data_IF_011844330865
#
_entry.id   IF_011844330865
#
_cell.length_a   1.000
_cell.length_b   1.000
_cell.length_c   1.000
_cell.angle_alpha   90.00
_cell.angle_beta   90.00
_cell.angle_gamma   90.00
#
_symmetry.space_group_name_H-M   'P 1'
#
loop_
_entity.id
_entity.type
_entity.pdbx_description
1 polymer ?
#
# COMPACT_ATOMS: atom_id res chain seq x y z
N UNK A 1 1.00 3.60 -0.55
CA UNK A 1 0.56 3.68 0.59
C UNK A 1 -0.57 2.65 1.40
N UNK A 2 -1.36 1.88 0.51
CA UNK A 2 -2.15 0.86 0.71
C UNK A 2 -1.34 0.09 1.64
N UNK A 3 -0.81 -0.66 0.65
CA UNK A 3 0.18 -1.72 1.18
C UNK A 3 0.82 -1.90 2.61
N UNK A 4 1.84 -0.19 3.16
CA UNK A 4 2.59 0.03 4.07
C UNK A 4 1.25 0.21 5.23
N UNK A 5 -0.11 0.81 5.18
CA UNK A 5 -0.42 0.87 6.20
C UNK A 5 -1.30 -0.51 6.64
N UNK A 6 -1.59 -1.14 5.36
CA UNK A 6 -2.42 -2.24 5.86
C UNK A 6 -1.14 -3.63 6.46
N UNK A 7 -0.14 -3.43 5.75
CA UNK A 7 1.51 -4.12 6.67
C UNK A 7 1.73 -3.41 8.11
N UNK A 8 1.40 -2.45 8.17
CA UNK A 8 1.46 -1.89 9.76
C UNK A 8 0.39 -2.19 10.73
N UNK A 9 -0.59 -1.81 10.07
CA UNK A 9 -2.39 -2.74 11.20
C UNK A 9 -2.34 -3.60 11.04
N UNK A 10 -1.78 -4.66 9.98
CA UNK A 10 -1.91 -6.10 10.82
C UNK A 10 -0.91 -6.71 11.61
N UNK A 11 0.51 -5.78 11.85
CA UNK A 11 1.36 -6.24 12.61
C UNK A 11 0.90 -5.89 13.96
N UNK A 12 0.54 -4.42 14.04
CA UNK A 12 -0.37 -3.43 15.34
C UNK A 12 -1.64 -4.27 15.81
N UNK A 13 -2.04 -4.96 15.03
CA UNK A 13 -3.30 -5.97 15.58
C UNK A 13 -3.27 -7.25 15.66
N UNK A 14 -2.31 -7.79 15.33
CA UNK A 14 -1.45 -9.23 15.18
C UNK A 14 -2.04 -9.97 14.87
N UNK A 15 -2.92 -9.65 13.19
CA UNK A 15 -3.78 -10.19 12.52
C UNK A 15 -2.16 -10.49 11.51
N UNK A 16 -2.06 -12.08 11.62
CA UNK A 16 -0.76 -12.55 10.54
C UNK A 16 -1.56 -12.83 8.81
N UNK A 17 -1.12 -11.80 8.24
CA UNK A 17 -1.39 -11.50 6.68
C UNK A 17 0.02 -11.10 6.02
N UNK A 18 0.42 -11.81 4.57
CA UNK A 18 1.17 -11.10 3.86
C UNK A 18 0.53 -9.70 2.93
N UNK A 19 1.36 -8.86 2.85
CA UNK A 19 0.49 -7.65 2.29
C UNK A 19 1.51 -7.34 0.83
N UNK A 20 0.77 -7.35 -0.45
CA UNK A 20 1.24 -6.98 -1.37
C UNK A 20 0.33 -5.56 -1.80
N UNK A 21 0.97 -5.27 -3.05
CA UNK A 21 0.32 -4.11 -4.10
C UNK A 21 1.39 -4.41 -5.61
N UNK A 22 0.28 -3.70 -6.17
CA UNK A 22 0.81 -3.88 -7.95
C UNK A 22 -0.18 -2.89 -8.72
N UNK A 23 0.04 -2.17 -9.68
CA UNK A 23 -0.17 -1.45 -10.56
C UNK A 23 -0.32 -2.14 -11.96
N UNK A 24 -0.93 -1.40 -13.03
CA UNK A 24 -0.81 -1.53 -14.65
C UNK A 24 0.60 -1.12 -15.05
N UNK A 25 1.10 0.04 -14.40
CA UNK A 25 2.33 0.00 -14.96
C UNK A 25 3.27 0.12 -13.48
N UNK A 26 4.62 -0.28 -14.01
CA UNK A 26 5.83 0.40 -13.15
C UNK A 26 7.04 0.47 -13.20
N UNK A 27 6.88 1.26 -12.55
CA UNK A 27 8.03 2.54 -11.99
C UNK A 27 8.66 2.55 -10.97
N UNK A 28 9.05 3.70 -10.70
CA UNK A 28 9.74 3.87 -8.86
C UNK A 28 8.33 4.22 -8.10
N UNK A 29 8.95 3.82 -6.82
CA UNK A 29 7.91 4.57 -5.44
C UNK A 29 8.33 6.09 -5.29
N UNK A 30 6.95 6.52 -5.61
CA UNK A 30 7.27 8.25 -5.63
C UNK A 30 7.64 8.75 -4.33
N UNK A 31 8.81 9.72 -4.52
CA UNK A 31 10.22 9.91 -3.21
C UNK A 31 8.81 10.82 -2.08
N UNK A 32 7.64 11.19 -2.43
CA UNK A 32 6.47 11.85 -1.55
C UNK A 32 6.02 11.19 -0.97
N UNK A 33 6.10 9.77 -1.40
CA UNK A 33 5.70 8.85 -0.35
C UNK A 33 6.29 8.26 0.54
N UNK A 34 7.47 7.99 0.40
CA UNK A 34 8.59 7.79 0.96
C UNK A 34 8.81 9.05 2.46
N UNK A 35 9.04 10.02 1.74
CA UNK A 35 8.81 11.37 2.55
C UNK A 35 7.75 11.77 3.29
N UNK A 36 6.58 11.48 2.90
CA UNK A 36 5.45 11.35 3.92
C UNK A 36 5.44 9.98 4.88
N UNK A 37 6.00 8.81 4.63
CA UNK A 37 6.15 8.00 5.55
C UNK A 37 7.35 7.99 6.47
N UNK A 38 8.81 8.77 5.95
CA UNK A 38 9.58 9.10 7.00
C UNK A 38 9.11 10.39 8.19
N UNK A 39 8.17 10.97 7.64
CA UNK A 39 7.61 12.14 8.46
C UNK A 39 6.92 11.69 9.95
N UNK A 40 6.44 10.65 9.55
CA UNK A 40 5.77 9.50 10.42
C UNK A 40 6.84 8.94 11.73
N UNK A 41 7.92 9.30 10.84
CA UNK A 41 9.12 8.89 12.32
C UNK A 41 8.90 7.06 11.64
N UNK A 42 9.06 6.45 10.96
CA UNK A 42 9.66 5.06 10.29
C UNK A 42 11.30 5.14 9.55
N UNK A 43 11.59 4.56 9.56
CA UNK A 43 13.23 3.84 9.23
C UNK A 43 12.99 3.58 7.72
N UNK A 44 13.74 3.91 6.50
CA UNK A 44 13.17 3.71 5.12
C UNK A 44 15.01 3.88 5.04
N UNK A 45 15.39 2.46 4.38
CA UNK A 45 16.83 2.06 3.67
C UNK A 45 16.08 1.41 2.31
N UNK A 46 17.46 1.84 1.48
CA UNK A 46 16.50 1.07 -0.31
C UNK A 46 18.01 0.23 -0.54
N UNK A 47 17.78 -0.61 -1.42
CA UNK A 47 18.63 -1.10 -2.29
C UNK A 47 18.60 -0.31 -3.48
N UNK A 48 19.84 0.15 -3.77
CA UNK A 48 20.00 0.48 -5.67
C UNK A 48 19.84 -0.57 -6.56
N UNK A 49 18.88 -0.15 -7.76
CA UNK A 49 18.57 -0.69 -8.70
C UNK A 49 17.95 -0.20 -9.59
N UNK A 50 17.66 -0.63 -10.50
CA UNK A 50 16.44 0.39 -11.76
C UNK A 50 15.35 0.38 -11.53
N UNK A 51 14.86 -0.10 -10.35
CA UNK A 51 13.31 -0.02 -9.86
C UNK A 51 13.75 -0.34 -8.46
N UNK A 52 14.24 0.46 -7.65
CA UNK A 52 14.54 0.98 -6.00
C UNK A 52 13.93 -0.08 -4.89
N UNK A 53 14.77 -0.67 -4.47
CA UNK A 53 13.73 -1.62 -3.48
C UNK A 53 13.70 -1.19 -2.25
N UNK A 54 12.29 -0.43 -1.28
CA UNK A 54 12.29 0.18 -0.02
C UNK A 54 12.34 -0.83 1.13
N UNK A 55 12.97 -0.63 2.34
CA UNK A 55 13.22 -1.71 3.10
C UNK A 55 12.54 -0.74 4.20
N UNK A 56 11.19 -0.91 5.01
CA UNK A 56 10.60 0.05 5.89
C UNK A 56 10.84 -0.63 7.25
N UNK A 57 11.10 0.31 8.34
CA UNK A 57 11.26 -0.54 9.79
C UNK A 57 10.37 0.75 10.45
N UNK A 58 10.20 -0.20 11.71
CA UNK A 58 9.50 0.82 12.90
C UNK A 58 10.22 0.19 13.89
N UNK A 59 11.10 0.76 14.23
CA UNK A 59 12.04 0.43 16.15
C UNK A 59 13.26 -0.54 15.69
N UNK A 60 12.46 -2.11 15.96
CA UNK A 60 13.21 -3.39 15.93
C UNK A 60 12.32 -4.33 14.91
N UNK A 61 10.57 -3.60 14.30
CA UNK A 61 9.98 -4.46 13.72
C UNK A 61 10.42 -4.23 11.79
N UNK A 62 10.36 -5.07 11.48
CA UNK A 62 10.22 -4.94 9.72
C UNK A 62 8.66 -4.53 9.19
N UNK A 63 8.60 -4.33 8.43
CA UNK A 63 6.90 -3.41 7.43
C UNK A 63 7.27 -4.44 6.44
N UNK A 64 8.32 -4.59 6.02
CA UNK A 64 8.57 -5.35 4.40
C UNK A 64 9.61 -4.48 3.52
N UNK A 65 8.91 -4.79 2.16
CA UNK A 65 10.14 -4.16 1.06
C UNK A 65 8.53 -4.09 0.32
N UNK A 66 9.29 -2.40 -0.11
CA UNK A 66 8.06 -1.82 -1.05
C UNK A 66 9.10 -1.56 -2.69
N UNK A 67 8.27 -1.67 -3.54
CA UNK A 67 8.48 -1.56 -4.60
C UNK A 67 7.31 -1.19 -5.56
N UNK A 68 7.85 -0.31 -6.75
CA UNK A 68 6.21 -0.34 -7.77
C UNK A 68 6.63 -1.88 -8.83
N UNK A 69 5.75 -2.57 -8.74
CA UNK A 69 5.50 -3.81 -9.80
C UNK A 69 4.20 -3.92 -10.00
N UNK A 70 3.96 -4.73 -11.44
CA UNK A 70 2.69 -5.17 -11.93
C UNK A 70 2.22 -5.93 -10.89
N UNK A 71 0.66 -5.95 -10.82
CA UNK A 71 -0.10 -6.82 -10.03
C UNK A 71 -0.01 -8.06 -10.36
N UNK A 72 0.02 -8.82 -11.67
CA UNK A 72 0.83 -10.31 -12.27
C UNK A 72 2.00 -10.40 -11.61
N UNK A 73 3.02 -9.22 -11.23
CA UNK A 73 4.25 -9.71 -10.43
C UNK A 73 4.36 -11.43 -9.55
N UNK A 74 5.14 -11.71 -10.00
CA UNK A 74 5.53 -13.20 -9.16
C UNK A 74 5.75 -13.41 -7.64
N UNK A 75 5.66 -12.15 -7.14
CA UNK A 75 6.03 -11.95 -5.84
C UNK A 75 4.30 -11.85 -5.38
N UNK A 76 3.59 -11.34 -5.75
CA UNK A 76 2.00 -11.40 -5.69
C UNK A 76 1.81 -12.69 -5.39
N UNK A 77 0.56 -12.51 -4.78
CA UNK A 77 -0.06 -14.30 -4.15
C UNK A 77 -0.92 -14.53 -5.81
N UNK A 78 -0.73 -15.61 -6.40
CA UNK A 78 -1.29 -16.07 -7.50
C UNK A 78 -3.05 -16.60 -7.36
N UNK A 79 -3.68 -16.79 -5.74
CA UNK A 79 -4.67 -17.16 -5.56
C UNK A 79 -5.06 -17.31 -3.35
N UNK A 80 -5.84 -17.58 -3.32
CA UNK A 80 -6.60 -17.18 -1.36
C UNK A 80 -6.08 -16.15 -1.29
N UNK A 81 -6.83 -14.73 -1.49
CA UNK A 81 -6.29 -13.11 -1.64
C UNK A 81 -7.61 -12.53 -1.34
N UNK A 82 -7.35 -11.45 -0.78
CA UNK A 82 -8.68 -10.34 -1.13
C UNK A 82 -7.98 -9.55 -1.58
N UNK A 83 -8.70 -8.50 -2.60
CA UNK A 83 -7.89 -8.06 -3.41
C UNK A 83 -8.90 -6.12 -3.05
N UNK A 84 -7.97 -5.42 -2.62
CA UNK A 84 -8.53 -4.05 -2.16
C UNK A 84 -8.02 -2.74 -3.40
N UNK A 85 -9.10 -2.51 -4.45
CA UNK A 85 -9.07 -1.53 -5.29
C UNK A 85 -9.00 -0.25 -5.10
N UNK A 86 -7.55 0.63 -5.21
CA UNK A 86 -7.67 1.71 -4.65
C UNK A 86 -8.10 3.23 -5.21
N UNK A 87 -7.98 2.83 -6.85
CA UNK A 87 -7.99 3.94 -7.94
C UNK A 87 -9.77 4.07 -8.01
N UNK A 88 -9.17 5.20 -7.87
CA UNK A 88 -10.75 6.32 -8.36
C UNK A 88 -11.44 6.19 -9.92
N UNK A 89 -10.40 5.73 -10.75
CA UNK A 89 -10.81 5.36 -12.08
C UNK A 89 -11.41 3.78 -12.27
N UNK A 90 -12.30 3.57 -11.46
CA UNK A 90 -12.41 1.95 -11.18
C UNK A 90 -13.48 1.55 -12.30
N UNK A 91 -13.69 1.81 -13.18
CA UNK A 91 -15.57 1.62 -14.28
C UNK A 91 -14.34 1.36 -15.50
N UNK A 92 -13.21 2.08 -16.22
CA UNK A 92 -12.97 1.73 -17.28
C UNK A 92 -11.80 0.79 -17.51
N UNK A 93 -11.19 0.71 -16.92
CA UNK A 93 -9.62 -0.33 -17.29
C UNK A 93 -9.16 -1.11 -15.60
N UNK A 94 -10.08 -1.15 -15.09
CA UNK A 94 -10.06 -2.30 -13.79
C UNK A 94 -9.55 -3.39 -14.59
N UNK A 95 -8.22 -3.91 -14.01
CA UNK A 95 -8.11 -5.47 -14.54
C UNK A 95 -8.75 -6.21 -13.61
N UNK A 96 -9.45 -7.36 -14.50
CA UNK A 96 -9.84 -8.74 -14.04
C UNK A 96 -8.69 -9.21 -12.84
N UNK A 97 -8.61 -8.79 -11.36
CA UNK A 97 -7.30 -9.27 -10.90
C UNK A 97 -8.45 -10.91 -10.27
N UNK A 98 -7.21 -12.05 -11.17
CA UNK A 98 -7.87 -13.54 -11.20
C UNK A 98 -6.89 -13.97 -10.07
N UNK A 99 -7.53 -14.80 -9.28
CA UNK A 99 -7.14 -15.44 -7.81
C UNK A 99 -8.11 -15.20 -6.61
N UNK A 100 -8.43 -13.92 -6.83
CA UNK A 100 -8.59 -13.23 -5.52
C UNK A 100 -10.06 -13.83 -5.19
N UNK A 101 -10.47 -13.91 -4.11
CA UNK A 101 -11.57 -14.59 -3.59
C UNK A 101 -12.38 -13.36 -3.11
N UNK A 102 -12.38 -12.46 -2.78
CA UNK A 102 -13.13 -10.92 -2.76
C UNK A 102 -12.42 -9.95 -3.26
N UNK A 103 -13.17 -8.97 -3.51
CA UNK A 103 -12.94 -7.39 -4.20
C UNK A 103 -13.76 -6.38 -3.71
N UNK A 104 -12.55 -5.58 -2.32
CA UNK A 104 -13.02 -4.60 -2.01
C UNK A 104 -12.76 -3.10 -2.95
N UNK A 105 -13.66 -2.34 -3.03
CA UNK A 105 -13.27 -0.72 -3.75
C UNK A 105 -12.99 0.19 -2.27
N UNK A 106 -12.13 0.61 -2.65
CA UNK A 106 -11.89 1.40 -2.07
C UNK A 106 -10.38 2.66 -2.71
N UNK A 107 -11.88 3.71 -3.18
CA UNK A 107 -11.00 4.65 -3.86
C UNK A 107 -10.56 5.87 -3.06
N UNK A 108 -9.16 6.16 -3.92
CA UNK A 108 -8.84 7.63 -3.42
C UNK A 108 -8.43 8.55 -4.30
N UNK A 109 -8.52 9.65 -3.65
CA UNK A 109 -8.15 10.70 -4.59
C UNK A 109 -6.41 10.69 -5.01
N UNK A 110 -6.08 10.63 -6.55
CA UNK A 110 -4.29 10.09 -6.56
C UNK A 110 -3.69 11.33 -6.21
N UNK A 111 -3.12 11.81 -5.35
CA UNK A 111 -2.07 13.13 -4.87
C UNK A 111 -1.08 13.68 -6.15
N UNK A 112 -0.94 12.45 -6.89
CA UNK A 112 -0.28 12.82 -7.94
C UNK A 112 -0.70 13.87 -8.71
N UNK A 113 -1.80 14.31 -8.74
CA UNK A 113 -2.32 15.40 -9.57
C UNK A 113 -1.93 16.70 -8.96
N UNK A 114 -0.81 16.45 -8.21
CA UNK A 114 -0.57 17.49 -6.91
C UNK A 114 0.81 17.45 -7.29
N UNK A 115 1.33 16.84 -7.72
CA UNK A 115 3.36 16.70 -8.34
C UNK A 115 3.54 18.18 -8.76
N UNK A 116 4.83 18.61 -8.43
CA UNK A 116 5.45 20.08 -8.14
C UNK A 116 4.88 21.14 -7.76
N UNK A 117 3.57 20.93 -7.20
CA UNK A 117 3.14 22.36 -6.59
C UNK A 117 3.21 22.18 -5.21
N UNK A 118 2.59 23.61 -4.86
CA UNK A 118 2.89 23.87 -3.62
C UNK A 118 2.47 23.04 -2.41
N UNK A 119 1.33 22.19 -2.92
CA UNK A 119 0.18 21.37 -2.05
C UNK A 119 0.75 20.16 -1.83
N UNK A 120 1.59 19.37 -3.15
CA UNK A 120 2.23 18.06 -3.06
C UNK A 120 2.58 17.57 -1.68
N UNK A 121 3.27 18.12 -0.63
CA UNK A 121 3.51 18.04 0.46
C UNK A 121 2.55 17.26 1.37
N UNK A 122 1.35 18.04 1.23
CA UNK A 122 0.00 18.17 2.39
C UNK A 122 -0.90 17.44 1.74
N UNK A 123 -0.94 16.39 0.18
CA UNK A 123 -2.19 16.03 -0.73
C UNK A 123 -1.98 14.60 -0.59
N UNK A 124 -0.23 14.19 -0.45
CA UNK A 124 -0.01 12.90 0.23
C UNK A 124 -0.17 12.78 1.50
N UNK A 125 -0.24 13.91 2.49
CA UNK A 125 -0.08 13.34 3.62
C UNK A 125 -1.73 12.85 3.97
N UNK A 126 -2.54 13.78 3.41
CA UNK A 126 -3.65 13.67 3.46
C UNK A 126 -4.38 12.32 2.76
N UNK A 127 -4.18 11.97 1.68
CA UNK A 127 -4.44 11.02 1.34
C UNK A 127 -3.59 9.46 2.28
N UNK A 128 -2.83 9.59 2.57
CA UNK A 128 -1.78 8.85 3.13
C UNK A 128 -3.00 8.66 4.74
N UNK A 129 -3.15 9.54 5.43
CA UNK A 129 -4.38 9.73 6.60
C UNK A 129 -5.47 8.84 6.20
N UNK A 130 -6.53 9.96 5.00
CA UNK A 130 -7.46 8.58 4.88
C UNK A 130 -7.02 7.30 4.73
N UNK A 131 -6.32 6.67 4.04
CA UNK A 131 -5.81 4.92 3.63
C UNK A 131 -5.81 4.45 5.36
N UNK A 132 -4.48 5.39 6.18
CA UNK A 132 -4.45 4.71 7.22
C UNK A 132 -5.63 4.89 7.94
N UNK A 133 -6.80 5.58 8.05
CA UNK A 133 -8.07 5.65 8.86
C UNK A 133 -9.13 4.15 8.25
N UNK A 134 -9.08 4.42 7.28
CA UNK A 134 -9.89 3.27 6.47
C UNK A 134 -8.78 2.08 6.60
N UNK A 135 -7.24 1.35 6.95
CA UNK A 135 -6.69 0.21 6.71
C UNK A 135 -6.58 -0.14 8.68
N UNK A 136 -6.82 0.97 9.45
CA UNK A 136 -6.90 0.85 10.83
C UNK A 136 -8.16 0.25 11.42
N UNK A 137 -9.20 0.93 10.56
CA UNK A 137 -10.50 0.30 10.73
C UNK A 137 -10.59 -1.38 10.67
N UNK A 138 -10.14 -1.44 9.33
CA UNK A 138 -10.36 -2.36 8.60
C UNK A 138 -9.27 -3.36 9.55
N UNK A 139 -8.18 -3.34 9.50
CA UNK A 139 -7.90 -4.24 10.96
C UNK A 139 -8.08 -4.44 12.46
N UNK A 140 -8.84 -3.37 12.74
CA UNK A 140 -9.47 -3.31 14.22
C UNK A 140 -10.81 -3.99 14.01
N UNK A 141 -11.66 -4.48 12.87
CA UNK A 141 -13.10 -5.31 12.38
C UNK A 141 -12.82 -6.90 12.02
N UNK A 142 -11.44 -6.69 12.20
CA UNK A 142 -11.32 -8.48 11.21
C UNK A 142 -11.39 -9.25 12.55
N UNK A 143 -12.45 -9.79 12.30
CA UNK A 143 -12.98 -11.26 13.36
C UNK A 143 -11.67 -12.49 12.85
N UNK A 144 -10.80 -13.04 13.49
CA UNK A 144 -10.65 -14.19 13.48
C UNK A 144 -11.68 -15.26 13.82
N UNK A 145 -12.19 -15.79 13.09
CA UNK A 145 -12.81 -17.03 13.37
C UNK A 145 -11.51 -17.92 14.38
N UNK A 146 -11.54 -18.37 15.20
CA UNK A 146 -10.95 -19.49 15.87
C UNK A 146 -10.94 -20.84 15.28
N UNK A 147 -10.34 -21.68 14.78
CA UNK A 147 -10.51 -23.04 14.63
C UNK A 147 -11.03 -23.42 16.07
#
# INVERSE_FOLDING_TARGET
MCQFWASFFSNYYNIKCEVYSGGTVETEVHKSVLNNISDYGFNISFKECNNPIYSIKFKNQNLGNYFSKFYYNFENPKNEFAAIMTCSDAENNCPVVEGSEIKFSLPYEDPKKYDKSKNEKNEYKKTSESIASEMNYLFKTIKIKNE
#
